data_IF_205802943538
#
_entry.id   IF_205802943538
#
_cell.length_a   1.000
_cell.length_b   1.000
_cell.length_c   1.000
_cell.angle_alpha   90.00
_cell.angle_beta   90.00
_cell.angle_gamma   90.00
#
_symmetry.space_group_name_H-M   'P 1'
#
loop_
_entity.id
_entity.type
_entity.pdbx_description
1 polymer ?
#
# COMPACT_ATOMS: atom_id res chain seq x y z
N UNK A 1 17.54 -6.99 -4.25
CA UNK A 1 17.79 -6.84 -5.67
C UNK A 1 17.04 -5.42 -5.62
N UNK A 2 17.89 -4.83 -6.98
CA UNK A 2 17.33 -3.23 -6.89
C UNK A 2 16.06 -2.95 -8.25
N UNK A 3 15.39 -2.07 -7.97
CA UNK A 3 14.22 -1.98 -9.29
C UNK A 3 14.17 -0.46 -9.86
N UNK A 4 14.26 -0.23 -10.54
CA UNK A 4 14.26 1.18 -11.13
C UNK A 4 12.70 1.45 -11.35
N UNK A 5 12.11 2.18 -10.86
CA UNK A 5 10.15 3.21 -10.93
C UNK A 5 10.15 4.11 -11.87
N UNK A 6 9.25 3.42 -12.70
CA UNK A 6 9.19 4.42 -13.65
C UNK A 6 7.81 5.23 -13.62
N UNK A 7 7.55 6.47 -13.58
CA UNK A 7 6.26 6.84 -13.62
C UNK A 7 6.32 7.92 -14.37
N UNK A 8 5.06 7.96 -15.42
CA UNK A 8 4.66 8.66 -16.39
C UNK A 8 3.19 9.31 -15.78
N UNK A 9 3.15 10.49 -15.74
CA UNK A 9 1.72 11.30 -15.60
C UNK A 9 1.15 11.68 -17.38
N UNK A 10 -0.06 11.31 -16.92
CA UNK A 10 -1.22 11.05 -18.32
C UNK A 10 -2.10 11.61 -18.65
N UNK A 11 -2.92 11.86 -19.77
CA UNK A 11 -4.34 12.02 -19.64
C UNK A 11 -5.21 10.33 -19.47
N UNK A 12 -6.32 10.61 -18.98
CA UNK A 12 -7.02 9.43 -18.81
C UNK A 12 -7.04 8.65 -20.40
N UNK A 13 -7.50 9.73 -21.57
CA UNK A 13 -7.21 8.50 -22.42
C UNK A 13 -5.92 7.80 -23.10
N UNK A 14 -4.63 8.34 -22.85
CA UNK A 14 -3.67 7.64 -22.81
C UNK A 14 -3.14 6.57 -21.48
N UNK A 15 -4.23 6.46 -20.75
CA UNK A 15 -3.63 5.75 -19.58
C UNK A 15 -3.35 4.08 -20.29
N UNK A 16 -4.48 3.34 -20.94
CA UNK A 16 -4.22 1.96 -21.56
C UNK A 16 -3.02 1.88 -22.66
N UNK A 17 -2.60 3.15 -23.48
CA UNK A 17 -2.06 3.29 -24.28
C UNK A 17 -0.07 3.02 -23.87
N UNK A 18 -0.19 4.24 -22.69
CA UNK A 18 1.00 3.78 -21.50
C UNK A 18 1.41 2.16 -21.03
N UNK A 19 0.33 2.05 -21.15
CA UNK A 19 0.42 0.96 -19.47
C UNK A 19 0.55 -0.46 -20.66
N UNK A 20 -0.04 -0.45 -21.47
CA UNK A 20 0.39 -1.67 -22.56
C UNK A 20 1.69 -1.29 -23.00
N UNK A 21 2.42 -0.21 -23.20
CA UNK A 21 3.26 0.08 -24.05
C UNK A 21 4.66 -0.27 -22.66
N UNK A 22 4.09 0.06 -21.39
CA UNK A 22 5.35 -0.40 -20.34
C UNK A 22 4.98 -1.77 -20.33
N UNK A 23 4.37 -2.47 -20.33
CA UNK A 23 4.15 -3.96 -20.27
C UNK A 23 5.20 -4.35 -21.18
N UNK A 24 5.04 -4.20 -22.56
CA UNK A 24 5.54 -4.43 -23.61
C UNK A 24 7.20 -4.46 -23.71
N UNK A 25 7.71 -3.46 -23.46
CA UNK A 25 8.74 -3.08 -22.78
C UNK A 25 9.37 -3.88 -21.35
N UNK A 26 9.08 -4.82 -21.09
CA UNK A 26 9.33 -5.88 -20.10
C UNK A 26 8.97 -5.56 -18.91
N UNK A 27 7.83 -4.57 -17.85
CA UNK A 27 7.21 -4.93 -17.07
C UNK A 27 6.13 -5.70 -16.80
N UNK A 28 6.50 -6.27 -15.63
CA UNK A 28 5.23 -7.71 -14.88
C UNK A 28 4.19 -7.07 -14.90
N UNK A 29 3.83 -5.63 -14.57
CA UNK A 29 2.67 -5.02 -13.93
C UNK A 29 2.44 -3.26 -14.34
N UNK A 30 1.63 -3.15 -14.29
CA UNK A 30 1.95 -1.46 -13.87
C UNK A 30 0.65 -1.07 -13.17
N UNK A 31 0.87 -0.10 -11.81
CA UNK A 31 0.18 0.37 -11.25
C UNK A 31 -0.27 1.46 -11.79
N UNK A 32 -1.61 2.16 -11.86
CA UNK A 32 -2.47 3.09 -12.40
C UNK A 32 -3.06 3.98 -11.25
N UNK A 33 -2.36 4.95 -10.88
CA UNK A 33 -2.96 5.80 -9.50
C UNK A 33 -3.58 6.95 -10.53
N UNK A 34 -5.32 6.96 -10.41
CA UNK A 34 -6.18 7.48 -11.15
C UNK A 34 -7.13 8.30 -9.92
N UNK A 35 -6.59 9.91 -9.38
CA UNK A 35 -7.59 10.88 -8.90
C UNK A 35 -8.97 10.83 -8.74
N UNK A 36 -9.55 10.54 -10.47
CA UNK A 36 -11.05 10.70 -10.84
C UNK A 36 -11.89 9.28 -10.38
N UNK A 37 -11.16 7.91 -10.19
CA UNK A 37 -11.88 6.78 -9.76
C UNK A 37 -11.88 6.49 -8.46
N UNK A 38 -10.73 7.25 -7.63
CA UNK A 38 -10.60 7.58 -6.20
C UNK A 38 -12.17 8.22 -5.51
N UNK A 39 -12.26 9.59 -6.41
CA UNK A 39 -13.18 10.70 -6.43
C UNK A 39 -14.58 9.97 -6.74
N UNK A 40 -14.89 9.52 -7.50
CA UNK A 40 -15.92 8.42 -7.93
C UNK A 40 -16.20 7.65 -7.42
N UNK A 41 -15.35 5.99 -7.01
CA UNK A 41 -15.24 5.30 -5.85
C UNK A 41 -15.96 5.91 -4.87
N UNK A 42 -15.39 6.66 -3.81
CA UNK A 42 -15.94 7.50 -2.67
C UNK A 42 -17.34 8.08 -2.64
N UNK A 43 -17.77 8.79 -3.90
CA UNK A 43 -18.95 9.07 -4.26
C UNK A 43 -19.63 8.62 -4.68
N UNK A 44 -19.62 7.49 -4.63
CA UNK A 44 -20.58 6.04 -5.08
C UNK A 44 -21.21 5.68 -3.46
N UNK A 45 -20.71 5.42 -2.95
CA UNK A 45 -21.18 5.17 -1.37
C UNK A 45 -21.01 3.65 -1.26
N UNK A 46 -20.00 2.94 -1.88
CA UNK A 46 -20.17 1.57 -1.95
C UNK A 46 -19.04 1.72 -0.68
N UNK A 47 -18.07 2.19 -0.23
CA UNK A 47 -17.33 2.09 0.64
C UNK A 47 -17.71 2.81 1.87
N UNK A 48 -17.95 2.20 3.00
CA UNK A 48 -19.31 2.79 4.07
C UNK A 48 -18.66 3.91 5.27
N UNK A 49 -16.88 3.34 4.79
CA UNK A 49 -15.73 4.25 5.20
C UNK A 49 -14.54 4.79 4.51
N UNK A 50 -14.35 5.79 4.28
CA UNK A 50 -13.31 5.92 3.59
C UNK A 50 -12.80 7.39 3.81
N UNK A 51 -11.67 6.98 4.65
CA UNK A 51 -10.61 7.83 4.78
C UNK A 51 -9.68 8.60 4.05
N UNK A 52 -9.90 8.92 2.44
CA UNK A 52 -8.69 8.52 1.89
C UNK A 52 -9.58 10.50 1.45
N UNK A 53 -8.88 11.62 1.24
CA UNK A 53 -9.46 12.99 1.52
C UNK A 53 -9.52 13.04 -0.14
N UNK A 54 -10.40 13.83 -0.50
CA UNK A 54 -10.48 14.24 -1.74
C UNK A 54 -9.43 14.76 -2.59
N UNK A 55 -9.43 14.04 -3.60
CA UNK A 55 -8.17 14.40 -5.12
C UNK A 55 -7.96 15.79 -5.71
N UNK A 56 -7.44 16.23 -5.45
CA UNK A 56 -7.51 17.62 -6.25
C UNK A 56 -7.49 18.05 -7.43
N UNK A 57 -6.05 17.09 -8.04
CA UNK A 57 -6.09 17.49 -9.33
C UNK A 57 -6.42 15.64 -10.43
N UNK A 58 -7.44 15.80 -10.83
CA UNK A 58 -8.34 14.46 -10.97
C UNK A 58 -7.99 14.45 -12.52
N UNK A 59 -7.32 15.50 -13.16
CA UNK A 59 -6.93 15.40 -15.09
C UNK A 59 -5.51 14.32 -15.07
N UNK A 60 -4.95 14.43 -14.11
CA UNK A 60 -3.74 13.69 -14.13
C UNK A 60 -3.87 12.36 -13.80
N UNK A 61 -3.43 11.50 -14.11
CA UNK A 61 -3.52 9.95 -14.05
C UNK A 61 -1.82 9.54 -14.16
N UNK A 62 -1.52 9.10 -12.82
CA UNK A 62 -0.05 8.48 -12.94
C UNK A 62 0.19 6.85 -12.97
N UNK A 63 1.02 6.39 -14.41
CA UNK A 63 1.32 5.17 -14.63
C UNK A 63 2.59 4.52 -14.61
N UNK A 64 2.68 3.74 -13.15
CA UNK A 64 4.13 3.41 -12.73
C UNK A 64 4.36 2.02 -13.03
N UNK A 65 5.36 1.67 -13.34
CA UNK A 65 6.33 0.48 -14.04
C UNK A 65 7.75 0.00 -13.21
N UNK A 66 7.95 -0.71 -13.10
CA UNK A 66 9.03 -1.60 -12.73
C UNK A 66 10.05 -2.42 -13.27
N UNK A 67 11.46 -1.86 -13.51
CA UNK A 67 12.03 -2.75 -14.04
C UNK A 67 13.23 -2.98 -13.38
N UNK A 68 13.79 -4.42 -13.29
CA UNK A 68 14.86 -4.62 -12.96
C UNK A 68 16.62 -3.40 -13.22
N UNK A 69 16.96 -3.03 -12.34
CA UNK A 69 18.43 -2.53 -12.36
C UNK A 69 19.49 -3.33 -12.70
N UNK A 70 19.39 -4.00 -14.20
CA UNK A 70 20.27 -5.19 -14.59
C UNK A 70 20.80 -4.55 -16.05
N UNK A 71 22.23 -5.03 -16.72
CA UNK A 71 22.51 -4.80 -17.99
C UNK A 71 21.71 -4.39 -18.92
N UNK A 72 20.05 -4.56 -19.09
CA UNK A 72 19.30 -4.42 -19.74
C UNK A 72 18.29 -2.94 -19.68
N UNK A 73 18.54 -2.35 -18.88
CA UNK A 73 18.11 -1.28 -17.94
C UNK A 73 18.07 -0.16 -19.13
N UNK A 74 19.11 0.22 -19.11
CA UNK A 74 19.60 1.70 -19.90
C UNK A 74 19.03 1.92 -21.47
N UNK A 75 18.82 0.60 -21.78
CA UNK A 75 17.80 0.01 -23.34
C UNK A 75 16.51 -0.25 -23.43
N UNK A 76 16.14 -0.12 -21.90
CA UNK A 76 14.47 0.01 -21.72
C UNK A 76 13.63 1.48 -21.55
N UNK A 77 14.84 1.70 -20.70
CA UNK A 77 14.76 3.58 -20.70
C UNK A 77 14.64 4.27 -22.27
N UNK A 78 15.53 3.89 -22.77
CA UNK A 78 15.76 4.78 -23.84
C UNK A 78 14.66 3.71 -25.07
N UNK A 79 14.12 2.74 -24.92
CA UNK A 79 12.83 2.53 -25.65
C UNK A 79 11.53 2.98 -25.17
N UNK A 80 11.59 3.03 -23.83
CA UNK A 80 10.41 3.75 -23.44
C UNK A 80 10.22 5.59 -23.88
N UNK A 81 11.39 6.21 -23.70
CA UNK A 81 11.63 7.05 -24.31
C UNK A 81 11.07 7.50 -25.77
N UNK A 82 11.47 6.45 -26.43
CA UNK A 82 10.79 6.55 -28.31
C UNK A 82 9.95 6.13 -28.04
N UNK A 83 9.01 4.91 -27.49
CA UNK A 83 7.83 4.37 -27.67
C UNK A 83 7.01 6.18 -27.19
N UNK A 84 7.16 6.61 -25.87
CA UNK A 84 6.09 7.62 -25.23
C UNK A 84 6.08 9.23 -26.41
N UNK A 85 7.34 9.16 -27.14
CA UNK A 85 7.53 10.31 -28.56
C UNK A 85 6.45 9.67 -29.53
N UNK A 86 6.30 8.35 -29.62
CA UNK A 86 5.68 8.01 -31.23
C UNK A 86 4.20 7.83 -30.65
N UNK A 87 3.84 7.62 -29.40
CA UNK A 87 2.49 7.53 -28.70
C UNK A 87 2.38 9.39 -28.75
N UNK A 88 2.68 10.54 -28.50
CA UNK A 88 2.86 11.66 -28.43
C UNK A 88 2.44 12.15 -30.19
N UNK A 89 2.79 11.47 -31.21
CA UNK A 89 2.77 11.42 -32.49
C UNK A 89 1.64 11.71 -32.73
N UNK A 90 0.81 10.54 -32.52
CA UNK A 90 -0.24 9.62 -32.59
C UNK A 90 -1.48 10.33 -32.05
N UNK A 91 -1.50 10.85 -30.61
CA UNK A 91 -2.68 11.33 -30.14
C UNK A 91 -2.47 12.59 -29.39
N UNK A 92 -1.88 13.22 -29.87
CA UNK A 92 -1.15 14.87 -29.03
C UNK A 92 -0.81 14.84 -27.77
N UNK A 93 -0.66 15.92 -27.32
CA UNK A 93 0.04 16.40 -26.21
C UNK A 93 -0.97 15.44 -24.92
N UNK A 94 -0.64 14.07 -24.92
CA UNK A 94 -1.32 13.58 -23.42
C UNK A 94 -0.25 13.77 -22.64
N UNK A 95 1.13 13.83 -22.42
CA UNK A 95 1.95 13.88 -21.04
C UNK A 95 2.27 15.32 -20.37
N UNK A 96 1.98 14.96 -19.28
CA UNK A 96 2.31 15.73 -18.15
C UNK A 96 3.69 15.79 -17.47
N UNK A 97 4.61 16.79 -17.93
CA UNK A 97 6.04 16.59 -17.35
C UNK A 97 6.73 15.58 -17.73
N UNK A 98 8.15 15.13 -17.08
CA UNK A 98 9.14 14.30 -17.94
C UNK A 98 8.48 13.71 -17.38
N UNK A 99 9.15 11.60 -17.62
CA UNK A 99 9.43 10.39 -17.16
C UNK A 99 9.79 11.05 -15.63
N UNK A 100 9.71 10.34 -14.51
CA UNK A 100 10.26 10.54 -13.55
C UNK A 100 11.17 9.01 -13.23
N UNK A 101 11.83 8.96 -12.59
CA UNK A 101 12.68 7.69 -12.32
C UNK A 101 13.27 7.79 -10.66
N UNK A 102 12.78 6.67 -10.10
CA UNK A 102 12.96 6.31 -8.96
C UNK A 102 13.62 4.78 -8.71
N UNK A 103 14.89 4.99 -8.02
CA UNK A 103 15.47 3.38 -7.36
C UNK A 103 14.99 3.21 -6.13
N UNK A 104 14.06 2.07 -6.06
CA UNK A 104 13.50 1.80 -5.21
C UNK A 104 14.17 0.20 -4.95
N UNK A 105 14.39 -0.32 -3.21
CA UNK A 105 15.07 -1.46 -2.89
C UNK A 105 14.05 -1.95 -2.78
N UNK A 106 14.70 -2.98 -2.69
CA UNK A 106 13.22 -4.85 -2.30
C UNK A 106 12.97 -4.03 -0.35
N UNK A 107 14.22 -3.72 0.44
CA UNK A 107 14.29 -3.33 1.68
C UNK A 107 13.17 -2.20 1.61
N UNK A 108 13.09 -1.03 0.88
CA UNK A 108 12.34 0.50 0.85
C UNK A 108 10.97 -0.18 1.08
N UNK A 109 10.54 -1.48 -0.32
CA UNK A 109 9.04 -1.51 -0.37
C UNK A 109 8.68 -2.78 0.81
N UNK A 110 9.51 -2.88 1.46
CA UNK A 110 9.62 -4.52 2.42
C UNK A 110 9.49 -3.57 3.95
N UNK A 111 9.38 -2.06 3.93
CA UNK A 111 9.32 -1.04 5.17
C UNK A 111 8.25 -0.45 4.97
N UNK A 112 7.79 -0.26 3.59
CA UNK A 112 7.01 1.22 3.38
C UNK A 112 5.41 1.06 3.63
N UNK A 113 5.39 0.05 3.89
CA UNK A 113 4.17 -0.73 5.00
C UNK A 113 4.08 -0.36 6.32
N UNK A 114 5.12 -0.29 6.71
CA UNK A 114 5.44 -0.11 8.36
C UNK A 114 5.02 1.54 8.76
N UNK A 115 4.95 2.41 7.57
CA UNK A 115 4.71 4.16 8.27
C UNK A 115 2.98 3.64 8.50
N UNK A 116 2.34 2.60 7.97
CA UNK A 116 0.55 2.82 8.18
C UNK A 116 0.19 2.29 9.60
N UNK A 117 1.31 1.46 9.91
CA UNK A 117 1.14 0.93 11.08
C UNK A 117 1.21 1.85 12.25
N UNK A 118 0.82 2.30 13.33
CA UNK A 118 1.11 3.41 14.75
C UNK A 118 0.23 2.67 15.88
N UNK A 119 0.76 3.07 16.80
CA UNK A 119 0.61 2.74 18.30
C UNK A 119 -1.22 2.98 18.28
N UNK A 120 -2.16 1.74 18.28
CA UNK A 120 -3.19 2.21 18.37
C UNK A 120 -4.31 1.27 19.82
N UNK A 121 -4.70 2.51 20.47
CA UNK A 121 -5.46 2.36 21.37
C UNK A 121 -6.69 1.55 21.39
N UNK A 122 -7.24 0.57 21.94
CA UNK A 122 -8.49 -0.43 21.55
C UNK A 122 -9.47 -0.38 22.83
N UNK A 123 -10.26 0.13 23.03
CA UNK A 123 -11.33 -0.03 24.47
C UNK A 123 -10.67 1.13 25.44
N UNK A 124 -10.28 0.26 26.41
CA UNK A 124 -10.23 1.30 28.33
C UNK A 124 -8.75 0.96 28.15
N UNK A 125 -8.22 -0.19 27.71
CA UNK A 125 -6.89 -0.34 28.88
C UNK A 125 -6.11 -1.25 27.92
N UNK A 126 -6.61 -1.87 26.46
CA UNK A 126 -5.54 -2.39 25.69
C UNK A 126 -4.72 -1.46 25.03
N UNK A 127 -3.22 -1.63 24.26
CA UNK A 127 -2.73 -1.25 23.51
C UNK A 127 -1.79 -2.20 22.53
N UNK A 128 -2.28 -1.70 21.54
CA UNK A 128 -1.57 -2.24 20.71
C UNK A 128 -0.38 -1.69 19.72
N UNK A 129 0.63 -2.40 19.45
CA UNK A 129 2.04 -1.48 19.41
C UNK A 129 2.91 -2.40 18.22
N UNK A 130 3.18 -1.84 17.08
CA UNK A 130 4.15 -2.85 15.92
C UNK A 130 5.75 -2.56 16.95
N UNK A 131 6.26 -3.89 16.44
CA UNK A 131 7.47 -3.88 17.39
C UNK A 131 8.68 -2.54 16.95
N UNK A 132 8.57 -2.14 16.41
CA UNK A 132 9.38 -0.75 15.71
C UNK A 132 9.21 0.21 16.26
N UNK A 133 7.50 0.67 16.94
CA UNK A 133 7.61 1.82 17.59
C UNK A 133 7.89 1.70 19.28
N UNK A 134 8.16 2.90 19.69
CA UNK A 134 8.31 3.10 21.44
C UNK A 134 7.51 3.28 21.79
N UNK A 135 6.77 2.52 22.84
CA UNK A 135 5.45 3.38 23.79
C UNK A 135 5.96 2.74 25.15
N UNK A 136 5.85 3.79 26.24
CA UNK A 136 5.22 3.68 27.21
C UNK A 136 4.17 3.80 28.07
N UNK A 137 3.90 2.38 28.43
CA UNK A 137 2.35 1.99 28.89
C UNK A 137 2.20 2.98 30.02
N UNK A 138 0.67 3.50 29.87
CA UNK A 138 0.47 4.20 31.32
C UNK A 138 -0.04 3.05 32.49
N UNK A 139 -0.39 3.50 33.38
CA UNK A 139 -1.01 2.64 34.48
C UNK A 139 -2.56 2.68 34.14
N UNK A 140 -2.17 0.46 34.33
CA UNK A 140 -3.64 0.25 33.84
C UNK A 140 -3.39 -0.02 32.44
N UNK A 141 -2.56 0.11 31.63
CA UNK A 141 -2.64 -0.33 29.90
C UNK A 141 -1.97 -1.55 29.90
N UNK A 142 -2.71 -2.34 29.04
CA UNK A 142 -2.49 -3.64 28.58
C UNK A 142 -1.49 -3.73 27.19
N UNK A 143 -0.71 -3.66 27.15
CA UNK A 143 0.42 -3.73 25.90
C UNK A 143 0.34 -5.14 25.14
N UNK A 144 -0.07 -5.22 23.85
CA UNK A 144 0.14 -6.26 22.71
C UNK A 144 0.77 -5.96 21.64
N UNK A 145 2.10 -6.65 21.40
CA UNK A 145 3.22 -6.15 20.60
C UNK A 145 2.76 -6.98 19.44
N UNK A 146 2.38 -6.50 18.41
CA UNK A 146 2.04 -7.23 16.83
C UNK A 146 2.73 -6.94 15.52
N UNK A 147 3.36 -7.73 15.02
CA UNK A 147 3.88 -6.94 13.83
C UNK A 147 3.31 -7.92 13.13
N UNK A 148 2.14 -6.75 12.55
CA UNK A 148 1.50 -6.60 11.34
C UNK A 148 2.04 -7.35 10.42
N UNK A 149 1.73 -8.58 9.86
CA UNK A 149 2.67 -9.13 8.29
C UNK A 149 1.74 -9.09 7.24
N UNK A 150 1.63 -9.09 6.39
CA UNK A 150 0.77 -9.14 4.93
C UNK A 150 -0.43 -10.20 5.49
N UNK A 151 -0.61 -10.55 6.57
CA UNK A 151 -2.20 -11.52 7.06
C UNK A 151 -2.89 -10.30 7.40
N UNK A 152 -4.18 -10.87 7.43
CA UNK A 152 -5.29 -10.17 8.49
C UNK A 152 -5.40 -10.26 9.71
N UNK A 153 -5.71 -9.08 10.51
CA UNK A 153 -5.89 -9.06 11.76
C UNK A 153 -4.91 -8.17 12.59
N UNK A 154 -4.26 -7.14 11.96
CA UNK A 154 -3.41 -6.33 12.62
C UNK A 154 -3.80 -5.03 14.07
N UNK A 155 -5.06 -5.38 13.90
CA UNK A 155 -5.78 -4.79 15.61
C UNK A 155 -6.37 -3.71 15.10
N UNK A 156 -6.25 -3.19 13.68
CA UNK A 156 -6.60 -1.74 13.10
C UNK A 156 -8.06 -1.90 12.81
N UNK A 157 -8.31 -3.11 12.23
CA UNK A 157 -9.69 -3.59 11.47
C UNK A 157 -10.83 -3.62 12.06
N UNK A 158 -11.60 -3.12 11.65
CA UNK A 158 -12.74 -2.57 12.69
C UNK A 158 -13.54 -4.10 13.82
N UNK A 159 -13.61 -5.16 12.69
CA UNK A 159 -14.19 -5.94 13.27
C UNK A 159 -13.37 -6.62 14.56
N UNK A 160 -11.76 -6.84 14.41
CA UNK A 160 -10.76 -7.29 15.66
C UNK A 160 -11.23 -6.11 16.80
N UNK A 161 -11.10 -5.03 16.62
CA UNK A 161 -11.11 -3.98 17.38
C UNK A 161 -12.40 -4.12 18.26
N UNK A 162 -13.70 -4.12 17.90
CA UNK A 162 -15.09 -4.74 18.56
C UNK A 162 -14.37 -5.99 18.75
N UNK A 163 -13.90 -6.88 18.43
CA UNK A 163 -14.04 -7.85 19.29
C UNK A 163 -12.74 -7.77 20.24
N UNK A 164 -12.25 -7.32 20.26
CA UNK A 164 -10.92 -6.65 21.72
C UNK A 164 -11.85 -6.16 22.72
N UNK A 165 -12.42 -4.96 22.35
CA UNK A 165 -13.19 -4.21 23.31
C UNK A 165 -14.50 -5.12 23.83
N UNK A 166 -14.74 -6.00 23.11
CA UNK A 166 -15.97 -7.19 23.64
C UNK A 166 -15.25 -7.48 24.76
N UNK A 167 -13.60 -8.53 24.50
CA UNK A 167 -13.08 -9.28 25.56
C UNK A 167 -12.82 -8.75 26.54
N UNK A 168 -11.99 -7.05 26.29
CA UNK A 168 -11.63 -6.49 27.29
C UNK A 168 -13.14 -6.53 28.04
N UNK A 169 -14.19 -6.73 28.17
CA UNK A 169 -15.64 -6.09 29.13
C UNK A 169 -15.93 -7.72 29.54
N UNK A 170 -15.34 -8.46 28.84
CA UNK A 170 -15.89 -10.23 29.36
C UNK A 170 -15.05 -10.50 30.02
N UNK A 171 -13.35 -10.35 30.10
CA UNK A 171 -12.53 -11.02 30.49
C UNK A 171 -12.07 -10.00 32.15
N UNK A 172 -12.76 -10.60 32.88
CA UNK A 172 -12.69 -10.35 34.66
C UNK A 172 -11.48 -10.89 35.18
N UNK A 173 -10.60 -11.80 34.71
CA UNK A 173 -9.71 -12.57 35.25
C UNK A 173 -9.07 -13.60 34.07
N UNK A 174 -7.86 -14.30 34.62
CA UNK A 174 -7.18 -14.99 33.79
C UNK A 174 -7.98 -16.09 33.12
N UNK A 175 -7.91 -16.27 32.52
CA UNK A 175 -8.69 -17.51 31.29
C UNK A 175 -7.34 -18.59 31.27
N UNK A 176 -7.29 -19.59 32.16
CA UNK A 176 -7.02 -20.74 32.28
C UNK A 176 -7.60 -21.78 30.80
N UNK A 177 -7.63 -21.55 29.65
CA UNK A 177 -7.98 -22.14 28.28
C UNK A 177 -7.48 -23.46 28.48
N UNK A 178 -7.97 -24.43 28.19
CA UNK A 178 -6.80 -25.90 27.64
C UNK A 178 -6.25 -25.19 26.78
N UNK A 179 -5.11 -26.05 26.36
CA UNK A 179 -4.02 -25.95 25.63
C UNK A 179 -4.35 -25.69 24.28
N UNK A 180 -3.92 -24.76 23.23
CA UNK A 180 -4.41 -24.99 22.09
C UNK A 180 -3.76 -26.46 21.31
N UNK A 181 -4.35 -26.97 20.39
CA UNK A 181 -4.03 -27.91 20.12
C UNK A 181 -2.64 -27.88 18.92
N UNK A 182 -2.04 -26.66 18.85
CA UNK A 182 -0.31 -26.03 18.36
C UNK A 182 0.52 -26.52 19.80
N UNK A 183 0.12 -26.04 20.99
CA UNK A 183 0.93 -25.91 22.36
C UNK A 183 1.03 -28.03 22.56
N UNK A 184 0.16 -28.30 22.05
CA UNK A 184 0.40 -29.95 22.49
C UNK A 184 1.27 -30.66 21.83
N UNK A 185 1.75 -29.88 19.93
CA UNK A 185 2.86 -30.61 19.45
C UNK A 185 4.30 -30.15 20.63
N UNK A 186 4.73 -29.29 21.08
CA UNK A 186 5.90 -28.50 21.35
C UNK A 186 6.34 -29.71 23.02
N UNK A 187 5.35 -30.59 23.42
CA UNK A 187 5.91 -31.30 24.36
C UNK A 187 6.34 -32.61 23.96
#
# INVERSE_FOLDING_TARGET
>A
MQWIEVNVSVTHEAVEAVADMLTSIGSKGVAIEDPQLINDLRNSGTWELCDIPEQENTEVVTVSAYYADDEKLEKRLAEIDEQLALIEERIGKYRFGNTRFRKVSEQDWANEWKQYFHVTHVGKSLVIKPSWEEYAPKEGEHVIEIDPGMAFGTGTHHTTNMMMERLEKVITCLLYTSPSPRDRQKS
#
